data_IF_199460995304
#
_entry.id   IF_199460995304
#
_cell.length_a   1.000
_cell.length_b   1.000
_cell.length_c   1.000
_cell.angle_alpha   90.00
_cell.angle_beta   90.00
_cell.angle_gamma   90.00
#
_symmetry.space_group_name_H-M   'P 1'
#
loop_
_entity.id
_entity.type
_entity.pdbx_description
1 polymer ?
#
# COMPACT_ATOMS: atom_id res chain seq x y z
N UNK A 1 -15.64 29.12 -11.67
CA UNK A 1 -16.43 27.54 -12.31
C UNK A 1 -15.44 25.95 -12.46
N UNK A 2 -14.43 26.49 -13.40
CA UNK A 2 -13.62 25.67 -14.49
C UNK A 2 -12.98 24.76 -12.84
N UNK A 3 -12.09 25.33 -12.22
CA UNK A 3 -11.65 24.22 -11.08
C UNK A 3 -12.52 23.68 -10.11
N UNK A 4 -13.89 24.06 -9.91
CA UNK A 4 -14.93 23.78 -8.86
C UNK A 4 -15.31 22.37 -10.14
N UNK A 5 -15.78 22.73 -11.31
CA UNK A 5 -15.64 20.92 -12.03
C UNK A 5 -14.51 20.61 -12.05
N UNK A 6 -13.46 20.61 -12.15
CA UNK A 6 -12.36 19.97 -12.13
C UNK A 6 -12.17 19.23 -11.05
N UNK A 7 -12.34 19.56 -9.92
CA UNK A 7 -12.42 19.18 -8.78
C UNK A 7 -13.59 17.75 -8.25
N UNK A 8 -14.64 18.39 -8.51
CA UNK A 8 -16.02 17.59 -9.16
C UNK A 8 -15.89 15.89 -9.61
N UNK A 9 -14.90 16.28 -11.05
CA UNK A 9 -14.79 15.36 -11.79
C UNK A 9 -13.74 14.25 -11.54
N UNK A 10 -12.53 14.99 -10.24
CA UNK A 10 -11.75 14.30 -9.76
C UNK A 10 -12.32 13.35 -8.77
N UNK A 11 -13.47 13.95 -7.86
CA UNK A 11 -13.95 12.91 -6.87
C UNK A 11 -14.87 11.87 -6.94
N UNK A 12 -15.60 12.43 -8.45
CA UNK A 12 -16.81 11.72 -8.78
C UNK A 12 -16.64 10.95 -9.85
N UNK A 13 -15.44 11.32 -10.72
CA UNK A 13 -14.89 10.80 -12.42
C UNK A 13 -14.02 9.73 -12.22
N UNK A 14 -12.69 9.76 -11.76
CA UNK A 14 -11.64 9.75 -11.79
C UNK A 14 -11.52 8.02 -10.85
N UNK A 15 -12.02 8.43 -9.44
CA UNK A 15 -12.38 7.24 -8.57
C UNK A 15 -13.20 6.48 -8.66
N UNK A 16 -14.23 6.35 -9.58
CA UNK A 16 -14.75 4.99 -10.12
C UNK A 16 -14.29 3.89 -9.94
N UNK A 17 -14.86 2.73 -9.68
CA UNK A 17 -14.52 1.39 -9.88
C UNK A 17 -14.26 0.98 -11.06
N UNK A 18 -15.20 1.53 -11.87
CA UNK A 18 -15.18 0.86 -13.45
C UNK A 18 -13.63 1.48 -14.03
N UNK A 19 -13.13 2.91 -13.56
CA UNK A 19 -12.18 3.29 -13.68
C UNK A 19 -10.50 3.07 -13.26
N UNK A 20 -10.81 1.72 -12.44
CA UNK A 20 -9.64 1.15 -12.06
C UNK A 20 -8.57 0.37 -12.68
N UNK A 21 -7.45 -0.39 -12.72
CA UNK A 21 -7.07 -1.06 -13.32
C UNK A 21 -7.38 -2.45 -12.97
N UNK A 22 -7.85 -3.27 -11.90
CA UNK A 22 -8.35 -3.99 -11.34
C UNK A 22 -9.59 -3.73 -9.96
N UNK A 23 -10.78 -4.00 -10.50
CA UNK A 23 -11.70 -4.07 -9.47
C UNK A 23 -12.46 -5.72 -8.51
N UNK A 24 -11.56 -5.89 -7.35
CA UNK A 24 -12.49 -7.31 -7.48
C UNK A 24 -14.16 -7.14 -6.73
N UNK A 25 -14.46 -8.32 -5.71
CA UNK A 25 -15.79 -7.84 -5.36
C UNK A 25 -15.58 -7.65 -4.07
N UNK A 26 -16.96 -7.05 -3.84
CA UNK A 26 -17.23 -6.45 -2.34
C UNK A 26 -16.23 -5.16 -2.23
N UNK A 27 -15.49 -4.76 -2.98
CA UNK A 27 -14.51 -3.68 -2.65
C UNK A 27 -15.44 -2.38 -2.51
N UNK A 28 -14.58 -1.52 -1.14
CA UNK A 28 -15.46 -0.38 -0.50
C UNK A 28 -14.75 0.82 -0.77
N UNK A 29 -14.86 1.91 -1.21
CA UNK A 29 -14.13 3.16 -1.50
C UNK A 29 -14.78 3.80 -0.44
N UNK A 30 -14.43 4.58 0.34
CA UNK A 30 -15.27 5.98 1.31
C UNK A 30 -14.60 7.05 0.59
N UNK A 31 -15.90 7.97 0.27
CA UNK A 31 -14.94 9.26 -0.26
C UNK A 31 -14.62 10.50 1.00
N UNK A 32 -13.95 11.63 0.16
CA UNK A 32 -13.33 11.25 -0.85
C UNK A 32 -11.79 10.71 -0.65
N UNK A 33 -11.67 10.69 -2.24
CA UNK A 33 -10.18 9.55 -2.27
C UNK A 33 -9.92 10.74 -3.71
N UNK A 34 -8.37 10.21 -3.63
CA UNK A 34 -7.77 10.72 -5.08
C UNK A 34 -6.70 9.80 -5.49
N UNK A 35 -7.08 9.34 -6.71
CA UNK A 35 -6.09 8.52 -7.48
C UNK A 35 -5.62 9.54 -8.82
N UNK A 36 -3.57 9.63 -8.62
CA UNK A 36 -3.73 10.10 -9.92
C UNK A 36 -3.65 9.52 -10.84
N UNK A 37 -3.72 8.16 -11.07
CA UNK A 37 -3.80 7.29 -12.28
C UNK A 37 -4.77 5.97 -11.82
N UNK A 38 -5.70 6.03 -11.92
CA UNK A 38 -6.75 4.84 -11.48
C UNK A 38 -6.14 3.64 -12.73
N UNK A 39 -6.11 4.13 -13.25
CA UNK A 39 -5.71 2.57 -14.54
C UNK A 39 -4.57 1.65 -13.56
N UNK A 40 -3.84 2.43 -12.99
CA UNK A 40 -2.62 1.71 -12.03
C UNK A 40 -3.05 1.36 -10.52
N UNK A 41 -4.24 1.33 -10.19
CA UNK A 41 -4.34 0.82 -9.14
C UNK A 41 -5.81 -0.48 -8.86
N UNK A 42 -4.70 -1.71 -8.78
CA UNK A 42 -5.38 -3.01 -8.60
C UNK A 42 -5.85 -3.18 -7.13
N UNK A 43 -7.14 -3.36 -6.77
CA UNK A 43 -8.08 -3.36 -5.73
C UNK A 43 -8.82 -5.06 -5.59
N UNK A 44 -8.09 -6.21 -5.21
CA UNK A 44 -8.62 -7.51 -5.37
C UNK A 44 -9.86 -7.51 -4.42
N UNK A 45 -10.23 -8.37 -4.06
CA UNK A 45 -11.92 -9.27 -3.34
C UNK A 45 -11.73 -8.54 -1.95
N UNK A 46 -12.93 -8.23 -1.24
CA UNK A 46 -13.13 -7.64 -0.01
C UNK A 46 -12.01 -6.38 0.03
N UNK A 47 -11.45 -5.46 -0.73
CA UNK A 47 -10.91 -4.36 0.03
C UNK A 47 -11.44 -3.27 0.24
N UNK A 48 -11.03 -2.66 1.46
CA UNK A 48 -11.48 -1.56 1.58
C UNK A 48 -10.23 -0.51 1.98
N UNK A 49 -11.05 0.81 1.37
CA UNK A 49 -10.24 2.02 1.40
C UNK A 49 -10.97 3.29 2.16
N UNK A 50 -10.39 3.82 3.05
CA UNK A 50 -11.53 4.84 3.75
C UNK A 50 -11.34 6.29 3.42
N UNK A 51 -11.94 7.36 3.55
CA UNK A 51 -11.99 8.19 3.35
C UNK A 51 -10.78 9.22 3.35
N UNK A 52 -10.85 10.43 2.98
CA UNK A 52 -9.25 11.24 2.96
C UNK A 52 -7.84 10.61 2.18
N UNK A 53 -8.04 9.09 1.69
CA UNK A 53 -6.91 8.54 1.13
C UNK A 53 -6.35 8.88 -0.42
N UNK A 54 -5.10 9.33 -0.62
CA UNK A 54 -3.82 9.73 -2.02
C UNK A 54 -3.91 8.94 -2.23
N UNK A 55 -2.99 8.48 -3.57
CA UNK A 55 -2.56 7.55 -4.33
C UNK A 55 -1.94 8.65 -4.95
N UNK A 56 -0.47 8.70 -5.08
CA UNK A 56 0.56 9.95 -5.76
C UNK A 56 1.06 8.28 -6.92
N UNK A 57 0.45 7.98 -8.17
CA UNK A 57 0.96 6.85 -8.79
C UNK A 57 0.76 7.63 -10.49
N UNK A 58 2.19 7.28 -11.14
CA UNK A 58 1.92 7.75 -12.85
C UNK A 58 1.76 6.73 -13.20
N UNK A 59 3.35 5.96 -13.35
CA UNK A 59 3.57 4.40 -13.71
C UNK A 59 3.59 3.59 -12.78
N UNK A 60 4.24 3.66 -11.70
CA UNK A 60 3.94 2.56 -10.84
C UNK A 60 2.11 2.32 -9.96
N UNK A 61 2.00 0.77 -9.94
CA UNK A 61 0.74 0.31 -9.14
C UNK A 61 1.31 0.19 -7.65
N UNK A 62 -0.49 0.61 -7.24
CA UNK A 62 -0.70 0.40 -6.17
C UNK A 62 -1.53 -1.43 -6.45
N UNK A 63 -1.07 -1.85 -5.39
CA UNK A 63 -1.59 -3.35 -5.44
C UNK A 63 -2.53 -3.18 -4.21
N UNK A 64 -3.57 -3.95 -4.19
CA UNK A 64 -4.01 -4.22 -2.70
C UNK A 64 -4.68 -5.47 -2.88
N UNK A 65 -4.10 -6.88 -1.96
CA UNK A 65 -4.58 -7.98 -2.25
C UNK A 65 -6.18 -7.85 -1.41
N UNK A 66 -6.58 -9.19 -1.54
CA UNK A 66 -7.75 -9.53 -0.85
C UNK A 66 -7.70 -9.44 0.33
N UNK A 67 -8.88 -9.01 0.85
CA UNK A 67 -9.24 -8.64 2.34
C UNK A 67 -8.33 -7.43 3.29
N UNK A 68 -7.24 -7.22 2.44
CA UNK A 68 -6.63 -6.30 2.70
C UNK A 68 -7.67 -4.61 2.92
N UNK A 69 -7.31 -3.76 4.42
CA UNK A 69 -8.02 -2.70 4.55
C UNK A 69 -7.10 -1.31 4.85
N UNK A 70 -7.44 -0.22 4.38
CA UNK A 70 -6.75 0.98 4.98
C UNK A 70 -7.58 2.02 5.37
N UNK A 71 -7.37 2.36 7.24
CA UNK A 71 -7.51 3.63 7.47
C UNK A 71 -7.90 4.70 6.64
N UNK A 72 -8.61 6.05 7.20
CA UNK A 72 -9.25 7.53 6.69
C UNK A 72 -7.31 7.83 6.53
N UNK A 73 -6.94 8.71 5.43
CA UNK A 73 -5.81 9.30 5.20
C UNK A 73 -4.81 8.47 4.91
N UNK A 74 -5.10 7.01 4.04
CA UNK A 74 -4.08 6.55 3.70
C UNK A 74 -3.29 6.99 2.43
N UNK A 75 -2.23 7.42 2.58
CA UNK A 75 -1.36 7.53 1.38
C UNK A 75 -0.47 6.75 0.92
N UNK A 76 -0.51 6.99 -0.39
CA UNK A 76 0.08 5.84 -1.45
C UNK A 76 1.46 6.62 -2.42
N UNK A 77 2.64 6.54 -2.23
CA UNK A 77 3.68 7.70 -3.11
C UNK A 77 4.22 6.08 -4.08
N UNK A 78 4.21 6.03 -5.32
CA UNK A 78 5.13 5.11 -6.05
C UNK A 78 5.99 5.78 -6.93
N UNK A 79 6.08 7.06 -6.87
CA UNK A 79 7.11 7.90 -7.64
C UNK A 79 8.13 8.32 -6.66
N UNK A 80 9.01 8.65 -7.55
CA UNK A 80 10.34 9.58 -6.44
C UNK A 80 11.20 10.08 -7.50
N UNK A 81 11.36 11.57 -7.47
CA UNK A 81 12.54 12.47 -7.94
C UNK A 81 14.35 12.03 -7.81
N UNK A 82 14.80 11.93 -8.46
CA UNK A 82 16.19 12.22 -8.32
C UNK A 82 17.09 13.03 -8.82
N UNK A 83 17.98 13.52 -7.75
CA UNK A 83 19.03 14.56 -8.44
C UNK A 83 19.29 13.88 -9.95
N UNK A 84 19.48 14.95 -10.91
CA UNK A 84 20.50 14.63 -11.92
C UNK A 84 22.12 15.62 -11.96
N UNK A 85 23.01 14.85 -12.15
CA UNK A 85 24.07 15.67 -11.85
C UNK A 85 24.26 16.70 -12.80
N UNK A 86 24.77 18.00 -12.77
CA UNK A 86 24.83 19.27 -13.53
C UNK A 86 23.50 19.55 -14.42
N UNK A 87 22.21 19.40 -13.43
CA UNK A 87 20.91 19.90 -13.99
C UNK A 87 20.17 20.57 -12.49
N UNK A 88 19.53 21.58 -12.56
CA UNK A 88 18.80 21.72 -11.36
C UNK A 88 17.49 20.86 -11.68
N UNK A 89 16.74 20.98 -10.47
CA UNK A 89 15.88 20.47 -9.77
C UNK A 89 14.78 20.86 -11.32
N UNK A 90 14.31 21.45 -11.68
CA UNK A 90 13.24 22.12 -12.81
C UNK A 90 13.30 21.43 -13.87
N UNK A 91 14.30 21.13 -14.08
CA UNK A 91 15.19 20.70 -15.36
C UNK A 91 15.14 19.21 -15.55
N UNK A 92 15.31 18.67 -14.25
CA UNK A 92 15.20 17.46 -14.00
C UNK A 92 13.99 16.38 -14.38
N UNK A 93 13.02 17.33 -13.23
CA UNK A 93 11.71 17.14 -13.30
C UNK A 93 11.10 17.22 -14.58
N UNK A 94 11.38 18.11 -15.31
CA UNK A 94 10.33 18.63 -16.53
C UNK A 94 10.58 17.94 -17.44
N UNK A 95 11.39 17.07 -17.22
CA UNK A 95 11.77 15.39 -18.37
C UNK A 95 11.90 14.54 -17.88
N UNK A 96 11.62 14.47 -16.68
CA UNK A 96 11.57 12.68 -16.25
C UNK A 96 13.12 12.39 -16.21
N UNK A 97 13.86 13.09 -15.60
CA UNK A 97 15.27 12.61 -16.43
C UNK A 97 15.79 11.34 -15.31
N UNK A 98 15.30 11.23 -14.06
CA UNK A 98 15.69 10.21 -13.22
C UNK A 98 14.74 9.57 -12.28
N UNK A 99 13.45 10.10 -12.65
CA UNK A 99 12.25 9.44 -11.76
C UNK A 99 12.14 7.58 -11.46
N UNK A 100 11.92 7.60 -10.37
CA UNK A 100 12.01 5.99 -10.47
C UNK A 100 10.23 5.88 -9.34
N UNK A 101 9.59 5.39 -10.36
CA UNK A 101 8.41 4.65 -10.00
C UNK A 101 8.51 2.98 -9.68
N UNK A 102 7.96 2.18 -8.54
CA UNK A 102 8.18 0.60 -8.30
C UNK A 102 6.86 1.13 -7.74
N UNK A 103 6.08 -0.26 -7.85
CA UNK A 103 4.74 -0.83 -7.29
C UNK A 103 4.86 -0.74 -6.18
N UNK A 104 3.56 -0.42 -5.05
CA UNK A 104 3.10 -0.88 -3.72
C UNK A 104 2.63 -1.84 -3.96
N UNK A 105 2.93 -2.68 -2.98
CA UNK A 105 1.94 -3.87 -2.52
C UNK A 105 1.23 -4.10 -1.12
N UNK A 106 0.01 -4.04 -1.19
CA UNK A 106 -0.33 -4.62 0.38
C UNK A 106 -1.07 -5.81 -0.15
N UNK A 107 -0.44 -6.86 0.91
CA UNK A 107 -0.79 -8.61 0.69
C UNK A 107 -2.09 -8.49 1.34
N UNK A 108 -2.52 -9.86 1.42
CA UNK A 108 -4.11 -10.40 2.03
C UNK A 108 -3.76 -9.74 3.65
N UNK A 109 -5.15 -10.03 3.98
CA UNK A 109 -5.56 -9.34 5.20
C UNK A 109 -4.55 -8.16 6.23
N UNK A 110 -3.83 -7.58 5.35
CA UNK A 110 -3.06 -6.72 6.10
C UNK A 110 -3.76 -5.54 6.32
N UNK A 111 -3.48 -4.76 7.18
CA UNK A 111 -4.44 -3.66 8.07
C UNK A 111 -3.48 -2.67 8.13
N UNK A 112 -4.02 -1.50 7.78
CA UNK A 112 -3.54 0.07 7.08
C UNK A 112 -3.63 1.03 8.11
N UNK A 113 -3.67 1.40 9.19
CA UNK A 113 -4.17 1.99 10.36
C UNK A 113 -4.06 4.30 9.41
N UNK A 114 -4.49 4.82 10.56
CA UNK A 114 -5.01 6.00 9.67
C UNK A 114 -3.69 6.80 9.53
N UNK A 115 -3.50 7.79 8.53
CA UNK A 115 -2.49 8.67 8.27
C UNK A 115 -1.51 8.25 8.04
N UNK A 116 -1.30 6.77 7.76
CA UNK A 116 -0.08 6.14 7.31
C UNK A 116 0.03 6.32 5.57
N UNK A 117 1.51 6.84 5.74
CA UNK A 117 2.25 6.34 4.11
C UNK A 117 3.43 5.76 3.56
N UNK A 118 2.89 5.02 2.65
CA UNK A 118 3.61 4.00 2.44
C UNK A 118 4.41 4.40 0.70
N UNK A 119 5.96 4.50 0.88
CA UNK A 119 6.52 4.97 -0.30
C UNK A 119 6.86 3.89 -1.10
N UNK A 120 7.50 4.43 -2.50
CA UNK A 120 7.68 3.81 -3.43
C UNK A 120 8.61 2.13 -3.40
N UNK A 121 8.29 1.01 -3.99
CA UNK A 121 8.30 -0.13 -4.30
C UNK A 121 7.84 -1.50 -2.14
N UNK A 122 7.60 -0.57 -1.92
CA UNK A 122 7.56 -0.98 -0.68
C UNK A 122 6.50 -2.45 -0.46
N UNK A 123 6.68 -3.69 -0.15
CA UNK A 123 5.28 -4.60 -0.23
C UNK A 123 5.20 -4.27 1.48
N UNK A 124 4.03 -4.56 1.89
CA UNK A 124 3.10 -4.92 3.39
C UNK A 124 2.94 -6.12 3.42
N UNK A 125 3.59 -6.89 4.12
CA UNK A 125 3.55 -8.06 4.25
C UNK A 125 2.12 -9.22 4.52
N UNK A 126 1.64 -10.17 4.39
CA UNK A 126 0.80 -10.67 4.87
C UNK A 126 0.16 -10.51 6.05
N UNK A 127 -1.56 -10.18 6.58
CA UNK A 127 -1.69 -10.22 7.86
C UNK A 127 -0.61 -9.30 8.73
N UNK A 128 0.10 -8.20 8.06
CA UNK A 128 0.43 -7.30 8.86
C UNK A 128 -0.83 -6.17 9.22
N UNK A 129 -0.07 -5.42 10.45
CA UNK A 129 -0.63 -4.31 10.98
C UNK A 129 0.14 -3.51 11.24
N UNK A 130 -0.44 -2.06 10.08
CA UNK A 130 0.60 -0.66 10.19
C UNK A 130 0.00 -0.15 11.46
N UNK A 131 0.70 0.29 11.92
CA UNK A 131 0.53 1.41 13.29
C UNK A 131 -0.40 3.09 12.54
N UNK A 132 -1.02 3.36 13.35
CA UNK A 132 -1.23 5.14 12.49
C UNK A 132 -0.46 5.65 12.75
N UNK A 133 -0.50 6.76 11.64
CA UNK A 133 0.97 7.56 11.52
C UNK A 133 2.12 7.15 11.47
N UNK A 134 2.25 5.94 10.60
CA UNK A 134 3.23 5.33 10.51
C UNK A 134 3.88 5.55 8.78
N UNK A 135 5.39 6.00 8.41
CA UNK A 135 5.93 6.20 7.40
C UNK A 135 6.81 4.81 7.09
N UNK A 136 6.11 3.91 5.56
CA UNK A 136 6.40 3.11 5.38
C UNK A 136 7.61 2.79 4.29
N UNK A 137 8.71 2.72 4.49
CA UNK A 137 9.91 3.27 3.62
C UNK A 137 10.63 1.61 3.35
N UNK A 138 9.99 0.54 3.88
CA UNK A 138 10.99 -0.90 3.42
C UNK A 138 10.29 -1.94 3.69
N UNK A 139 9.86 -2.94 3.03
CA UNK A 139 9.17 -3.98 3.20
C UNK A 139 9.07 -4.38 4.88
N UNK A 140 7.67 -5.17 4.68
CA UNK A 140 7.73 -5.72 6.38
C UNK A 140 7.23 -7.01 6.28
N UNK A 141 7.35 -7.89 7.10
CA UNK A 141 7.64 -9.30 7.03
C UNK A 141 5.87 -9.88 7.36
N UNK A 142 5.81 -10.37 6.99
CA UNK A 142 4.11 -10.98 7.18
C UNK A 142 3.73 -11.31 8.74
N UNK A 143 2.93 -10.88 9.00
CA UNK A 143 2.12 -10.55 10.25
C UNK A 143 2.84 -9.89 11.22
N UNK A 144 3.59 -8.92 11.02
CA UNK A 144 4.14 -8.27 11.71
C UNK A 144 3.72 -6.97 11.96
N UNK A 145 3.66 -6.04 13.27
CA UNK A 145 3.15 -5.19 13.71
C UNK A 145 4.55 -3.94 13.52
N UNK A 146 3.96 -2.80 12.65
CA UNK A 146 4.81 -2.21 12.44
C UNK A 146 4.38 -0.78 12.73
N UNK A 147 5.31 0.34 13.56
CA UNK A 147 4.81 1.31 14.01
C UNK A 147 5.92 2.66 13.47
N UNK A 148 5.44 3.72 13.51
CA UNK A 148 6.31 4.89 14.17
C UNK A 148 6.97 5.76 12.30
N UNK A 149 7.90 6.58 12.32
CA UNK A 149 8.09 7.59 11.26
C UNK A 149 9.71 7.86 11.77
N UNK A 150 10.59 6.87 11.53
CA UNK A 150 10.64 6.28 10.06
C UNK A 150 9.83 4.89 10.85
N UNK A 151 9.53 3.99 10.26
CA UNK A 151 8.89 3.08 10.92
C UNK A 151 9.69 1.84 11.10
N UNK A 152 9.43 0.61 12.34
CA UNK A 152 9.97 -0.20 12.77
C UNK A 152 9.34 -1.32 12.92
N UNK A 153 9.67 -2.36 12.88
CA UNK A 153 8.81 -3.69 13.27
C UNK A 153 8.65 -3.87 14.71
N UNK A 154 7.83 -3.74 15.84
CA UNK A 154 8.15 -3.50 16.97
C UNK A 154 7.70 -5.11 17.34
N UNK A 155 6.61 -5.59 16.92
CA UNK A 155 5.86 -7.27 18.05
C UNK A 155 5.67 -8.01 16.54
N UNK A 156 5.42 -9.44 16.79
CA UNK A 156 4.10 -10.25 15.65
C UNK A 156 2.87 -10.29 16.00
N UNK A 157 1.97 -10.74 15.33
CA UNK A 157 0.34 -10.44 15.92
C UNK A 157 0.64 -11.81 16.65
N UNK A 158 1.23 -12.99 15.91
CA UNK A 158 0.82 -14.21 16.86
C UNK A 158 2.30 -14.88 16.58
N UNK A 159 2.45 -15.61 17.40
CA UNK A 159 3.87 -16.83 17.33
C UNK A 159 4.03 -17.64 16.20
N UNK A 160 5.01 -18.07 15.86
CA UNK A 160 5.62 -18.38 14.50
C UNK A 160 4.56 -19.93 14.26
N UNK A 161 4.45 -20.49 15.56
CA UNK A 161 3.62 -21.53 15.30
C UNK A 161 1.94 -21.27 15.18
N UNK A 162 1.13 -20.49 16.15
CA UNK A 162 -0.05 -20.38 15.70
C UNK A 162 0.04 -19.29 14.33
N UNK A 163 0.50 -19.11 13.72
CA UNK A 163 0.79 -18.35 12.57
C UNK A 163 0.71 -19.48 11.53
N UNK A 164 1.38 -20.75 11.60
CA UNK A 164 1.58 -22.06 10.78
C UNK A 164 0.03 -22.63 10.81
N UNK A 165 -0.55 -22.47 12.19
CA UNK A 165 -1.88 -22.93 12.04
C UNK A 165 -2.64 -22.39 11.52
N UNK A 166 -2.99 -21.05 11.68
CA UNK A 166 -3.80 -19.77 10.87
C UNK A 166 -3.35 -20.36 9.80
N UNK A 167 -2.40 -20.48 8.77
CA UNK A 167 -2.32 -20.61 7.75
C UNK A 167 -2.65 -21.69 6.96
N UNK A 168 -2.48 -22.87 8.16
CA UNK A 168 -3.37 -24.52 7.41
C UNK A 168 -5.15 -23.97 7.33
N UNK A 169 -5.13 -23.31 7.91
CA UNK A 169 -6.92 -23.28 8.23
C UNK A 169 -7.33 -22.46 6.88
N UNK A 170 -6.69 -21.29 6.28
CA UNK A 170 -7.19 -20.72 5.55
C UNK A 170 -6.23 -20.04 4.34
N UNK A 171 -5.09 -20.90 3.77
CA UNK A 171 -4.48 -21.19 2.95
C UNK A 171 -4.42 -22.38 1.52
N UNK A 172 -4.54 -22.47 0.70
CA UNK A 172 -4.14 -23.99 0.33
C UNK A 172 -2.09 -23.64 0.40
N UNK A 173 -2.01 -25.25 0.36
CA UNK A 173 -0.99 -25.66 0.87
C UNK A 173 0.53 -24.65 0.18
N UNK A 174 -0.17 -24.36 -1.46
CA UNK A 174 0.96 -24.07 -2.02
C UNK A 174 0.91 -22.32 -1.71
N UNK A 175 0.23 -21.48 -0.71
CA UNK A 175 0.64 -20.18 -0.86
C UNK A 175 1.11 -20.33 0.88
N UNK A 176 1.08 -21.34 1.89
CA UNK A 176 1.32 -21.12 3.00
C UNK A 176 2.69 -20.57 3.03
N UNK A 177 2.90 -19.73 4.16
CA UNK A 177 4.19 -19.73 4.69
C UNK A 177 5.04 -20.72 5.47
N UNK A 178 6.00 -21.15 5.29
CA UNK A 178 6.27 -22.57 5.78
C UNK A 178 7.04 -21.84 7.70
N UNK A 179 7.07 -23.07 8.39
CA UNK A 179 7.44 -22.81 10.02
C UNK A 179 8.92 -21.47 10.00
N UNK A 180 9.59 -22.59 9.26
CA UNK A 180 11.23 -22.11 9.11
C UNK A 180 11.39 -20.83 8.95
N UNK A 181 10.24 -19.92 8.07
CA UNK A 181 10.39 -19.00 7.34
C UNK A 181 9.61 -17.79 8.27
N UNK A 182 8.80 -18.27 9.12
CA UNK A 182 8.30 -17.58 9.84
C UNK A 182 8.94 -17.27 11.40
N UNK A 183 9.98 -18.06 11.83
CA UNK A 183 10.83 -18.42 12.85
C UNK A 183 12.06 -17.27 12.52
N UNK A 184 12.56 -17.32 11.21
CA UNK A 184 13.33 -16.62 10.68
C UNK A 184 13.12 -15.10 10.69
N UNK A 185 11.78 -14.87 10.07
CA UNK A 185 11.76 -13.42 10.19
C UNK A 185 11.63 -12.81 11.65
N UNK A 186 11.18 -13.13 12.86
CA UNK A 186 10.74 -13.23 13.86
C UNK A 186 12.11 -12.56 14.97
N UNK A 187 12.88 -13.62 14.43
CA UNK A 187 14.33 -13.38 15.08
C UNK A 187 15.40 -12.28 14.65
N UNK A 188 14.94 -12.00 13.07
CA UNK A 188 15.38 -10.74 12.25
C UNK A 188 14.84 -9.47 13.01
N UNK A 189 14.14 -9.24 13.46
CA UNK A 189 13.57 -8.10 13.69
C UNK A 189 13.16 -8.20 15.34
N UNK A 190 13.25 -9.03 15.84
CA UNK A 190 13.20 -8.50 17.26
C UNK A 190 14.35 -9.45 18.44
#
# INVERSE_FOLDING_TARGET
>A
LKIALGALKRCFYDTRLDNLGFCGKNVKLEYPISFHNPRNVFLEDNVIIKSDSLVINTTGKLIMKKNSGAAQRFTVITGNHHPVKNKLFFESVKHRLADIEKDVIVEEDARIGANVTILCGVTIGRGSIIGAGSVIRKNTPPYSIVIGNPARVIKFVLSPEDIAEHELNLYPETERLSLNILKKHQETYI
#
